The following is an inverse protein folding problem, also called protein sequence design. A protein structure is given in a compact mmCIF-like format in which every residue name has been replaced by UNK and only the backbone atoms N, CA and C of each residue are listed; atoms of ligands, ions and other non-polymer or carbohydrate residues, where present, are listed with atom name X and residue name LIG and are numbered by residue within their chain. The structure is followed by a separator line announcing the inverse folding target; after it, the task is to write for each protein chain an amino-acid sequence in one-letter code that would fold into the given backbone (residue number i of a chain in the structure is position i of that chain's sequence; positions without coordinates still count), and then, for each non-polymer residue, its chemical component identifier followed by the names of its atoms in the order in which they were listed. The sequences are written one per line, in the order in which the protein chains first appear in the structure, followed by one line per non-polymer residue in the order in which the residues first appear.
data_IF_648229014013
#
_entry.id   IF_648229014013
#
_cell.length_a   1.000
_cell.length_b   1.000
_cell.length_c   1.000
_cell.angle_alpha   90.00
_cell.angle_beta   90.00
_cell.angle_gamma   90.00
#
_symmetry.space_group_name_H-M   'P 1'
#
loop_
_entity.id
_entity.type
_entity.pdbx_description
1 polymer ?
#
# COMPACT_ATOMS: atom_id res chain seq x y z
N UNK A 1 -5.46 18.50 6.63
CA UNK A 1 -4.50 17.66 5.38
C UNK A 1 -3.92 16.37 6.46
N UNK A 2 -3.72 15.29 5.63
CA UNK A 2 -2.68 14.39 6.53
C UNK A 2 -1.32 14.65 6.02
N UNK A 3 -0.56 14.10 7.33
CA UNK A 3 0.82 14.70 7.20
C UNK A 3 1.64 13.47 7.10
N UNK A 4 3.12 13.51 6.45
CA UNK A 4 3.99 12.71 6.05
C UNK A 4 4.80 13.00 6.45
N UNK A 5 5.22 11.99 7.35
CA UNK A 5 6.43 12.08 7.96
C UNK A 5 7.46 10.42 7.63
N UNK A 6 9.27 10.60 8.11
CA UNK A 6 9.63 9.11 8.66
C UNK A 6 10.35 8.45 9.34
N UNK A 7 10.27 7.69 10.12
CA UNK A 7 10.88 6.98 10.80
C UNK A 7 12.18 7.14 11.48
N UNK A 8 12.80 7.40 9.85
CA UNK A 8 14.42 7.77 10.14
C UNK A 8 14.84 7.45 8.34
N UNK A 9 15.67 6.76 7.91
CA UNK A 9 16.36 6.67 6.75
C UNK A 9 16.78 5.15 6.00
N UNK A 10 16.78 4.52 7.28
CA UNK A 10 17.04 3.34 6.57
C UNK A 10 16.11 2.79 5.51
N UNK A 11 16.11 1.61 5.11
CA UNK A 11 15.54 0.70 4.03
C UNK A 11 14.48 0.05 4.84
N UNK A 12 14.45 -0.07 6.27
CA UNK A 12 13.61 -0.57 7.23
C UNK A 12 12.72 0.37 8.00
N UNK A 13 13.10 1.22 7.85
CA UNK A 13 12.31 2.95 8.49
C UNK A 13 10.55 2.99 7.58
N UNK A 14 10.14 3.60 8.45
CA UNK A 14 8.33 3.64 7.56
C UNK A 14 8.01 4.68 6.99
N UNK A 15 7.70 5.41 6.47
CA UNK A 15 6.25 6.34 6.05
C UNK A 15 5.70 6.47 7.22
N UNK A 16 5.69 7.85 7.62
CA UNK A 16 4.34 7.88 9.07
C UNK A 16 3.15 8.94 8.19
N UNK A 17 1.96 8.21 8.74
CA UNK A 17 0.76 9.03 8.20
C UNK A 17 -0.04 9.54 9.72
N UNK A 18 -0.20 10.84 9.98
CA UNK A 18 -0.14 11.53 10.53
C UNK A 18 0.61 10.80 12.28
N UNK A 19 1.77 10.50 11.89
CA UNK A 19 2.53 9.62 12.82
C UNK A 19 2.46 8.05 13.16
N UNK A 20 1.30 7.74 12.46
CA UNK A 20 1.38 6.25 12.60
C UNK A 20 1.84 5.43 11.14
N UNK A 21 2.52 4.32 11.41
CA UNK A 21 3.52 3.24 10.70
C UNK A 21 2.10 2.65 9.23
N UNK A 22 0.75 2.86 9.56
CA UNK A 22 0.29 1.85 9.40
C UNK A 22 -0.79 3.01 8.21
N UNK A 23 -0.83 2.57 7.16
CA UNK A 23 -1.14 3.48 6.04
C UNK A 23 -3.00 2.90 5.55
N UNK A 24 -3.18 1.68 5.66
CA UNK A 24 -4.31 1.00 5.34
C UNK A 24 -4.95 -0.22 6.21
N UNK A 25 -5.44 -1.07 6.05
CA UNK A 25 -5.78 -2.28 6.69
C UNK A 25 -6.12 -3.50 6.04
N UNK A 26 -5.80 -4.56 5.85
CA UNK A 26 -6.59 -5.70 5.05
C UNK A 26 -7.16 -6.01 6.26
N UNK A 27 -9.26 -6.66 6.69
CA UNK A 27 -9.11 -6.81 7.85
C UNK A 27 -8.57 -8.33 7.44
N UNK A 28 -9.39 -9.26 8.71
CA UNK A 28 -9.57 -10.34 9.09
C UNK A 28 -10.52 -11.23 8.22
N UNK A 29 -9.94 -12.87 7.82
CA UNK A 29 -10.64 -13.64 6.83
C UNK A 29 -11.01 -13.13 5.21
N UNK A 30 -10.31 -11.66 4.93
CA UNK A 30 -10.65 -11.18 3.83
C UNK A 30 -9.71 -12.22 2.72
N UNK A 31 -8.83 -12.71 3.25
CA UNK A 31 -7.72 -13.59 2.87
C UNK A 31 -7.75 -15.46 3.34
N UNK A 32 -8.37 -16.17 2.68
CA UNK A 32 -8.26 -17.33 3.32
C UNK A 32 -6.95 -17.76 4.34
N UNK A 33 -6.14 -17.57 4.59
CA UNK A 33 -4.78 -17.48 5.20
C UNK A 33 -4.35 -16.73 6.23
N UNK A 34 -5.30 -15.73 6.18
CA UNK A 34 -5.35 -14.57 7.38
C UNK A 34 -6.29 -14.69 7.90
N UNK A 35 -6.42 -14.84 9.21
CA UNK A 35 -7.73 -14.43 10.69
C UNK A 35 -7.32 -13.30 11.61
N UNK A 36 -6.62 -12.84 11.30
CA UNK A 36 -5.98 -11.26 11.80
C UNK A 36 -5.86 -9.63 10.58
N UNK A 37 -6.61 -8.71 11.25
CA UNK A 37 -6.23 -7.60 10.84
C UNK A 37 -4.94 -7.37 10.45
N UNK A 38 -4.76 -7.02 8.97
CA UNK A 38 -3.29 -6.85 8.18
C UNK A 38 -3.11 -5.54 8.19
N UNK A 39 -2.43 -5.07 8.72
CA UNK A 39 -1.50 -3.65 8.28
C UNK A 39 -1.04 -3.25 7.04
N UNK A 40 -1.44 -2.27 6.45
CA UNK A 40 -0.45 -2.17 5.65
C UNK A 40 0.50 -1.01 5.49
N UNK A 41 1.71 -1.50 4.92
CA UNK A 41 2.44 -0.01 5.63
C UNK A 41 3.96 0.10 4.21
N UNK A 42 3.83 1.36 4.46
CA UNK A 42 4.90 2.00 3.50
C UNK A 42 6.36 2.18 3.76
N UNK A 43 7.14 0.73 3.91
CA UNK A 43 9.18 1.21 4.32
C UNK A 43 9.78 2.09 3.29
N UNK A 44 10.46 3.04 3.41
CA UNK A 44 11.81 3.52 2.78
C UNK A 44 12.18 2.44 1.64
N UNK A 45 12.59 1.37 2.15
CA UNK A 45 12.95 0.05 1.72
C UNK A 45 14.64 0.63 0.53
N UNK A 46 14.75 0.15 -0.27
CA UNK A 46 15.41 -0.13 -1.36
C UNK A 46 15.35 -0.06 -3.37
N UNK A 47 16.11 -0.57 -3.92
CA UNK A 47 16.13 -0.86 -5.15
C UNK A 47 15.21 -1.52 -5.42
N UNK A 48 14.71 -2.21 -4.81
CA UNK A 48 13.50 -3.75 -5.16
C UNK A 48 12.64 -3.41 -4.46
N UNK A 49 12.25 -2.40 -3.12
CA UNK A 49 10.85 -2.63 -2.05
C UNK A 49 10.66 -1.08 -1.31
N UNK A 50 9.77 -0.90 -1.75
CA UNK A 50 9.46 0.37 -0.43
C UNK A 50 9.66 2.13 -1.52
N UNK A 51 9.25 2.69 -0.84
CA UNK A 51 9.34 4.51 -1.40
C UNK A 51 10.33 4.51 -2.41
N UNK A 52 11.57 4.03 -1.97
CA UNK A 52 12.50 4.16 -2.48
C UNK A 52 12.61 3.51 -3.67
N UNK A 53 12.39 2.34 -4.16
CA UNK A 53 11.90 1.52 -5.45
C UNK A 53 10.79 2.19 -6.02
N UNK A 54 9.86 2.57 -5.86
CA UNK A 54 8.60 3.48 -6.03
C UNK A 54 9.23 4.54 -6.97
N UNK A 55 9.83 5.45 -5.99
CA UNK A 55 10.20 6.15 -6.94
C UNK A 55 11.49 6.41 -8.17
N UNK A 56 11.97 5.44 -7.92
CA UNK A 56 13.39 4.81 -9.19
C UNK A 56 12.44 4.29 -9.78
N UNK A 57 11.53 3.46 -10.22
CA UNK A 57 10.91 2.85 -11.38
C UNK A 57 10.04 3.84 -11.96
N UNK A 58 9.11 4.84 -10.82
CA UNK A 58 7.78 4.86 -11.42
C UNK A 58 7.21 6.73 -10.99
N UNK A 59 9.13 7.49 -10.35
CA UNK A 59 8.75 8.33 -10.04
C UNK A 59 8.13 9.74 -10.95
N UNK A 60 8.72 9.39 -12.33
CA UNK A 60 8.38 10.20 -13.46
C UNK A 60 7.00 10.25 -13.24
N UNK A 61 6.06 9.03 -13.49
CA UNK A 61 4.77 9.03 -13.36
C UNK A 61 4.31 9.51 -12.29
N UNK A 62 4.57 9.15 -10.96
CA UNK A 62 4.17 9.83 -9.49
C UNK A 62 4.16 11.30 -10.07
N UNK A 63 5.15 12.18 -10.08
CA UNK A 63 5.68 13.55 -10.99
C UNK A 63 3.62 14.20 -11.56
N UNK A 64 3.80 13.44 -12.58
CA UNK A 64 2.82 13.53 -13.49
C UNK A 64 1.31 13.42 -12.57
N UNK A 65 1.22 13.03 -11.77
CA UNK A 65 -0.51 12.72 -11.45
C UNK A 65 -0.34 13.06 -9.83
N UNK A 66 0.61 13.56 -9.41
CA UNK A 66 0.86 13.85 -7.73
C UNK A 66 1.63 15.27 -7.51
N UNK A 67 1.26 16.27 -7.61
CA UNK A 67 1.76 17.58 -7.59
C UNK A 67 3.05 17.94 -6.57
N UNK A 68 2.70 17.16 -5.15
CA UNK A 68 3.73 17.14 -4.40
C UNK A 68 5.09 16.59 -4.50
N UNK A 69 4.91 15.43 -5.33
CA UNK A 69 6.11 14.31 -5.71
C UNK A 69 5.70 13.26 -5.00
N UNK A 70 5.37 13.56 -3.48
CA UNK A 70 5.54 12.67 -2.53
C UNK A 70 4.75 10.85 -2.72
N UNK A 71 5.60 10.19 -2.58
CA UNK A 71 4.91 8.91 -2.76
C UNK A 71 4.09 8.13 -1.91
N UNK A 72 4.61 8.68 -0.48
CA UNK A 72 3.33 8.23 0.42
C UNK A 72 2.11 9.09 0.06
N UNK A 73 2.18 10.21 0.32
CA UNK A 73 0.41 10.97 -0.34
C UNK A 73 0.74 10.18 -1.37
N UNK A 74 0.79 9.65 -2.44
CA UNK A 74 -0.13 9.07 -3.46
C UNK A 74 -0.13 7.47 -3.32
N UNK A 75 0.50 6.97 -2.15
CA UNK A 75 0.30 5.33 -1.65
C UNK A 75 -0.89 5.73 -1.10
N UNK A 76 -1.01 6.70 0.23
CA UNK A 76 -2.19 7.44 0.65
C UNK A 76 -3.52 7.13 -0.28
N UNK A 77 -3.72 8.15 -0.71
CA UNK A 77 -4.86 8.16 -2.07
C UNK A 77 -5.07 7.07 -2.64
N UNK A 78 -4.70 6.31 -3.09
CA UNK A 78 -4.46 4.54 -3.87
C UNK A 78 -5.35 4.11 -3.34
N UNK A 79 -4.49 3.68 -1.65
CA UNK A 79 -5.33 2.87 -0.35
C UNK A 79 -6.71 3.43 -0.23
N UNK A 80 -7.19 4.71 -0.03
CA UNK A 80 -8.25 5.23 -0.01
C UNK A 80 -9.37 4.70 -1.11
N UNK A 81 -8.73 4.19 -1.84
CA UNK A 81 -9.71 3.53 -2.79
C UNK A 81 -10.36 2.41 -3.06
N UNK A 82 -11.71 1.71 -3.21
CA UNK A 82 -11.97 0.11 -3.18
C UNK A 82 -10.87 -0.09 -4.21
N UNK A 83 -10.92 -1.72 -4.44
CA UNK A 83 -10.37 -2.07 -5.39
C UNK A 83 -10.39 -4.04 -5.52
N UNK A 84 -9.82 -4.22 -6.31
CA UNK A 84 -9.88 -6.33 -6.12
C UNK A 84 -8.39 -6.43 -5.62
N UNK A 85 -8.29 -7.45 -4.33
CA UNK A 85 -7.66 -8.46 -3.95
C UNK A 85 -7.07 -9.61 -5.17
N UNK A 86 -6.03 -9.35 -5.61
CA UNK A 86 -5.57 -10.35 -6.18
C UNK A 86 -4.36 -11.75 -5.57
N UNK A 87 -4.54 -12.86 -6.14
CA UNK A 87 -3.55 -13.55 -5.33
C UNK A 87 -2.61 -13.35 -6.95
N UNK A 88 -1.14 -13.53 -6.68
CA UNK A 88 0.07 -13.35 -7.76
C UNK A 88 0.77 -14.79 -7.39
N UNK A 89 1.29 -14.97 -8.66
CA UNK A 89 2.12 -16.54 -8.68
C UNK A 89 3.57 -16.10 -8.02
N UNK A 90 3.67 -15.30 -7.08
CA UNK A 90 4.82 -15.65 -5.79
C UNK A 90 4.36 -15.60 -4.82
N UNK A 91 4.65 -16.89 -4.40
CA UNK A 91 4.31 -17.08 -2.96
C UNK A 91 4.41 -15.80 -2.03
N UNK A 92 3.65 -15.22 -1.12
CA UNK A 92 3.57 -14.53 0.09
C UNK A 92 3.24 -12.95 -0.59
N UNK A 93 3.11 -12.95 -2.03
CA UNK A 93 2.91 -11.71 -2.66
C UNK A 93 0.94 -12.11 -2.89
N UNK A 94 0.70 -10.47 -2.80
CA UNK A 94 -0.55 -9.87 -3.50
C UNK A 94 -0.75 -9.12 -4.07
N UNK A 95 -1.58 -8.66 -5.08
CA UNK A 95 -1.67 -7.10 -5.62
C UNK A 95 -3.09 -6.97 -5.20
N UNK A 96 -3.06 -5.45 -5.16
CA UNK A 96 -4.22 -4.56 -4.95
C UNK A 96 -4.08 -4.00 -6.34
N UNK A 97 -5.51 -4.07 -7.27
CA UNK A 97 -5.50 -3.45 -8.17
C UNK A 97 -6.91 -2.45 -8.26
N UNK A 98 -6.40 -1.45 -7.83
CA UNK A 98 -7.32 0.22 -7.20
C UNK A 98 -7.54 0.98 -8.53
N UNK A 99 -8.92 1.54 -8.30
CA UNK A 99 -9.74 2.16 -9.07
C UNK A 99 -9.40 3.80 -9.12
N UNK A 100 -8.70 4.32 -8.64
CA UNK A 100 -8.66 5.67 -8.74
C UNK A 100 -7.69 5.66 -9.73
N UNK A 101 -8.23 6.69 -10.67
CA UNK A 101 -7.48 7.40 -12.27
C UNK A 101 -6.59 7.82 -11.47
N UNK A 102 -5.06 7.85 -12.02
CA UNK A 102 -4.88 6.67 -12.86
C UNK A 102 -5.24 5.32 -12.23
N UNK A 103 -5.91 4.37 -12.85
CA UNK A 103 -5.85 2.83 -12.43
C UNK A 103 -4.23 2.22 -12.26
N UNK A 104 -4.01 1.90 -10.35
CA UNK A 104 -2.93 1.65 -10.16
C UNK A 104 -2.99 0.27 -9.38
N UNK A 105 -1.83 -0.74 -9.55
CA UNK A 105 -1.42 -1.54 -8.34
C UNK A 105 -0.29 -1.97 -7.81
N UNK A 106 -0.85 -1.85 -6.94
CA UNK A 106 0.13 -1.68 -5.38
C UNK A 106 0.44 -3.25 -5.64
N UNK A 107 1.39 -3.75 -5.15
CA UNK A 107 2.12 -4.94 -5.10
C UNK A 107 2.51 -5.24 -3.31
N UNK A 108 1.65 -5.99 -2.88
CA UNK A 108 2.10 -6.47 -1.03
C UNK A 108 2.73 -7.83 -0.83
N UNK A 109 3.87 -7.24 0.03
CA UNK A 109 4.63 -8.83 0.37
C UNK A 109 3.89 -8.98 1.98
N UNK A 110 3.09 -10.19 2.24
CA UNK A 110 3.19 -10.22 3.63
C UNK A 110 4.32 -10.46 4.30
N UNK A 111 4.97 -10.11 5.05
CA UNK A 111 5.93 -10.00 6.19
C UNK A 111 5.66 -10.94 7.55
N UNK A 112 4.96 -11.35 7.87
CA UNK A 112 4.35 -11.79 8.92
C UNK A 112 3.20 -11.01 10.38
N UNK A 113 3.94 -9.90 10.13
CA UNK A 113 2.68 -8.87 10.95
C UNK A 113 2.26 -8.22 9.89
N UNK A 114 2.32 -7.65 8.67
CA UNK A 114 1.89 -6.56 8.11
C UNK A 114 2.09 -7.11 6.34
N UNK A 115 1.60 -5.95 5.86
CA UNK A 115 2.16 -6.23 4.34
C UNK A 115 2.93 -4.87 4.27
N UNK A 116 3.54 -5.08 3.74
CA UNK A 116 4.97 -4.21 2.90
C UNK A 116 4.58 -3.49 1.28
N UNK A 117 4.51 -2.67 1.11
CA UNK A 117 4.71 -2.08 -0.06
C UNK A 117 5.80 -2.29 -0.58
N UNK A 118 5.43 -3.31 -2.18
CA UNK A 118 6.74 -3.48 -2.16
C UNK A 118 6.59 -2.68 -3.60
N UNK A 119 5.97 -2.55 -4.56
CA UNK A 119 5.73 -1.61 -5.59
C UNK A 119 4.57 -1.07 -6.20
N UNK A 120 4.23 -0.03 -7.28
CA UNK A 120 3.54 0.34 -7.30
C UNK A 120 3.77 0.35 -8.64
N UNK A 121 2.54 0.24 -9.46
CA UNK A 121 2.84 -0.07 -11.41
C UNK A 121 1.34 1.26 -11.30
N UNK A 122 1.72 1.66 -12.33
CA UNK A 122 1.01 2.06 -13.58
C UNK A 122 -0.02 0.95 -14.65
N UNK A 123 -1.16 0.64 -14.32
CA UNK A 123 -1.88 0.06 -15.40
C UNK A 123 -3.00 0.05 -16.10
N UNK A 124 -2.93 0.25 -17.25
CA UNK A 124 -4.20 0.53 -18.23
C UNK A 124 -4.63 -0.64 -18.73
N UNK A 125 -3.93 -2.07 -18.25
CA UNK A 125 -4.41 -3.17 -18.65
C UNK A 125 -4.34 -4.02 -17.29
N UNK A 126 -5.52 -4.88 -17.21
CA UNK A 126 -5.14 -5.25 -15.51
C UNK A 126 -4.51 -5.80 -14.94
N UNK A 127 -3.95 -5.91 -14.02
CA UNK A 127 -2.85 -6.79 -13.00
C UNK A 127 -3.71 -8.11 -13.30
N UNK A 128 -2.15 -9.78 -13.61
CA UNK A 128 -3.27 -10.82 -13.64
C UNK A 128 -2.57 -11.58 -12.34
N UNK A 129 -3.67 -12.42 -11.67
CA UNK A 129 -3.69 -12.84 -11.21
C UNK A 129 -5.22 -13.26 -10.46
N UNK A 130 -5.40 -14.23 -9.57
CA UNK A 130 -7.02 -14.65 -9.21
C UNK A 130 -7.46 -14.00 -8.23
N UNK A 131 -8.67 -13.52 -8.37
CA UNK A 131 -9.64 -12.81 -7.81
C UNK A 131 -10.20 -13.56 -6.57
N UNK A 132 -9.91 -12.77 -5.08
CA UNK A 132 -9.83 -13.61 -3.62
C UNK A 132 -10.49 -13.16 -3.18
N UNK A 133 -10.86 -11.42 -3.23
CA UNK A 133 -11.21 -10.73 -2.62
C UNK A 133 -11.45 -9.33 -2.65
N UNK A 134 -12.27 -8.82 -1.98
CA UNK A 134 -11.94 -6.88 -2.41
C UNK A 134 -11.66 -5.89 -1.39
N UNK A 135 -11.21 -5.23 -1.55
CA UNK A 135 -10.58 -4.25 -1.24
C UNK A 135 -11.53 -3.05 -0.72
N UNK A 136 -11.63 -2.45 0.48
CA UNK A 136 -12.96 -1.38 0.58
C UNK A 136 -12.29 -0.14 0.82
N UNK A 137 -11.12 0.25 0.91
CA UNK A 137 -10.64 1.60 0.56
C UNK A 137 -10.91 2.56 1.76
N UNK A 138 -12.34 2.90 1.26
CA UNK A 138 -12.91 3.98 2.13
C UNK A 138 -13.38 3.82 3.53
N UNK A 139 -13.73 2.84 3.89
CA UNK A 139 -14.41 2.55 4.93
C UNK A 139 -12.76 2.56 6.60
N UNK A 140 -11.93 2.36 5.87
CA UNK A 140 -10.94 2.35 7.13
C UNK A 140 -10.49 3.97 7.12
N UNK A 141 -9.95 4.87 6.08
CA UNK A 141 -9.58 6.20 5.40
C UNK A 141 -10.33 7.15 6.52
N UNK A 142 -11.86 6.84 6.80
CA UNK A 142 -12.28 7.71 7.67
C UNK A 142 -12.39 7.29 9.00
N UNK A 143 -12.65 6.18 9.12
CA UNK A 143 -11.87 5.55 11.32
C UNK A 143 -10.60 5.71 11.21
N UNK A 144 -9.92 7.00 11.81
CA UNK A 144 -8.74 6.95 12.44
C UNK A 144 -8.36 5.62 13.26
N UNK A 145 -6.99 5.31 12.69
CA UNK A 145 -6.66 3.83 13.58
C UNK A 145 -6.48 4.28 14.51
N UNK A 146 -7.23 4.46 15.59
CA UNK A 146 -6.77 4.46 17.08
C UNK A 146 -5.95 3.50 17.54
N UNK A 147 -4.60 3.22 17.84
CA UNK A 147 -3.72 2.71 18.28
C UNK A 147 -4.28 2.31 19.89
N UNK A 148 -4.78 0.91 20.36
CA UNK A 148 -4.95 0.81 21.52
C UNK A 148 -4.16 0.15 22.01
N UNK A 149 -3.22 0.92 22.85
CA UNK A 149 -2.10 0.20 23.48
C UNK A 149 -3.28 -0.44 24.31
N UNK A 150 -2.83 -1.95 24.10
CA UNK A 150 -3.08 -3.08 25.50
C UNK A 150 -2.23 -2.74 26.55
#
# INVERSE_FOLDING_TARGET
MPTFTQTGTGKYDYWLLDGGKTFSTIPADTLPSISTDMPIRLQIGDGYFGSTHITARHGKWLERYQPDGCVATFVHKKLSTSGKILLLEEKNKIGLALTLTPNAALILRNIGDFFSITTLYYKKSGLGGEEVGRYTGYKWATSPYIERRR
#
